data_IF_358137205266
#
_entry.id   IF_358137205266
#
_cell.length_a   1.000
_cell.length_b   1.000
_cell.length_c   1.000
_cell.angle_alpha   90.00
_cell.angle_beta   90.00
_cell.angle_gamma   90.00
#
_symmetry.space_group_name_H-M   'P 1'
#
loop_
_entity.id
_entity.type
_entity.pdbx_description
1 polymer ?
#
# COMPACT_ATOMS: atom_id res chain seq x y z
N UNK A 1 -1.42 3.86 13.18
CA UNK A 1 -2.81 3.40 13.74
C UNK A 1 -3.40 4.71 13.31
N UNK A 2 -5.00 4.65 13.42
CA UNK A 2 -5.68 5.69 13.07
C UNK A 2 -5.50 6.97 13.69
N UNK A 3 -4.63 6.74 14.94
CA UNK A 3 -4.93 8.46 15.70
C UNK A 3 -3.75 9.06 15.05
N UNK A 4 -2.72 8.16 15.04
CA UNK A 4 -1.68 9.01 14.25
C UNK A 4 -1.65 9.39 12.74
N UNK A 5 -2.28 8.82 12.08
CA UNK A 5 -2.27 8.86 10.84
C UNK A 5 -3.57 10.32 10.59
N UNK A 6 -4.75 10.45 11.26
CA UNK A 6 -5.56 11.78 11.25
C UNK A 6 -4.13 12.99 11.62
N UNK A 7 -3.51 12.98 12.87
CA UNK A 7 -2.95 13.78 13.22
C UNK A 7 -1.54 13.99 12.12
N UNK A 8 -1.09 13.17 11.49
CA UNK A 8 -0.24 13.17 10.15
C UNK A 8 -0.89 14.25 9.06
N UNK A 9 -2.21 13.85 8.87
CA UNK A 9 -2.93 14.33 7.59
C UNK A 9 -3.03 15.96 7.74
N UNK A 10 -3.66 16.05 9.29
CA UNK A 10 -4.14 17.19 9.48
C UNK A 10 -2.91 18.39 9.87
N UNK A 11 -1.93 17.90 10.30
CA UNK A 11 -0.77 18.55 10.57
C UNK A 11 -0.10 18.67 9.23
N UNK A 12 0.15 17.97 8.06
CA UNK A 12 0.69 17.86 7.10
C UNK A 12 -0.02 18.91 6.14
N UNK A 13 -1.46 19.09 5.94
CA UNK A 13 -2.43 19.73 5.66
C UNK A 13 -2.45 21.65 6.48
N UNK A 14 -1.59 21.58 7.55
CA UNK A 14 -0.91 23.08 8.10
C UNK A 14 -2.22 23.40 9.06
N UNK A 15 -3.47 22.56 9.12
CA UNK A 15 -4.62 22.69 9.75
C UNK A 15 -4.39 22.67 11.51
N UNK A 16 -5.03 23.82 12.03
CA UNK A 16 -4.89 23.56 13.37
C UNK A 16 -6.39 22.78 13.49
N UNK A 17 -6.84 22.13 14.94
CA UNK A 17 -7.74 21.24 15.21
C UNK A 17 -9.63 21.87 14.94
N UNK A 18 -9.29 23.18 15.24
CA UNK A 18 -9.99 24.19 15.06
C UNK A 18 -10.67 24.48 13.49
N UNK A 19 -9.40 24.87 12.81
CA UNK A 19 -9.63 25.07 11.21
C UNK A 19 -10.10 23.73 11.23
N UNK A 20 -9.79 22.57 10.49
CA UNK A 20 -10.16 21.05 10.40
C UNK A 20 -11.56 20.96 10.47
N UNK A 21 -12.26 20.85 12.42
CA UNK A 21 -13.23 20.85 12.41
C UNK A 21 -14.42 21.82 11.04
N UNK A 22 -14.16 23.23 11.59
CA UNK A 22 -14.75 24.24 10.83
C UNK A 22 -14.57 23.47 9.23
N UNK A 23 -14.06 23.31 8.06
CA UNK A 23 -13.59 22.70 7.02
C UNK A 23 -14.70 21.39 6.74
N UNK A 24 -14.47 20.35 7.45
CA UNK A 24 -14.90 19.43 7.57
C UNK A 24 -16.44 19.44 7.63
N UNK A 25 -17.06 20.88 8.33
CA UNK A 25 -18.32 21.06 8.50
C UNK A 25 -18.93 22.13 7.27
N UNK A 26 -17.91 22.33 6.42
CA UNK A 26 -18.07 22.97 5.02
C UNK A 26 -18.30 22.24 4.08
N UNK A 27 -17.83 20.90 4.19
CA UNK A 27 -18.08 19.90 3.37
C UNK A 27 -19.74 19.26 2.86
N UNK A 28 -20.07 19.62 1.60
CA UNK A 28 -21.42 19.10 1.03
C UNK A 28 -21.35 17.68 0.66
N UNK A 29 -21.84 16.97 1.67
CA UNK A 29 -21.78 15.69 1.65
C UNK A 29 -23.46 15.46 2.07
N UNK A 30 -23.49 14.37 1.46
CA UNK A 30 -24.90 13.69 1.30
C UNK A 30 -25.33 14.02 3.18
N UNK A 31 -26.90 13.62 3.42
CA UNK A 31 -27.50 14.28 4.51
C UNK A 31 -26.41 13.41 5.76
N UNK A 32 -26.68 12.12 5.45
CA UNK A 32 -25.82 11.11 6.41
C UNK A 32 -24.64 10.98 6.80
N UNK A 33 -23.73 11.90 6.30
CA UNK A 33 -22.09 12.63 6.39
C UNK A 33 -22.51 13.91 7.11
N UNK A 34 -23.52 14.32 7.29
CA UNK A 34 -23.39 16.16 7.73
C UNK A 34 -24.40 15.98 9.36
N UNK A 35 -24.61 14.70 9.83
CA UNK A 35 -25.74 14.24 10.82
C UNK A 35 -25.33 15.73 11.84
N UNK A 36 -23.93 15.64 12.64
CA UNK A 36 -23.31 16.20 13.60
C UNK A 36 -22.01 17.43 13.05
N UNK A 37 -22.27 17.88 13.24
CA UNK A 37 -21.03 19.35 12.87
C UNK A 37 -19.45 18.84 13.80
N UNK A 38 -18.89 18.68 13.31
CA UNK A 38 -17.17 18.53 14.00
C UNK A 38 -16.37 19.46 14.83
N UNK A 39 -15.99 19.25 15.80
CA UNK A 39 -15.58 20.03 16.58
C UNK A 39 -13.73 19.64 17.09
N UNK A 40 -13.07 20.71 17.07
CA UNK A 40 -12.02 20.31 17.26
C UNK A 40 -11.38 19.74 18.51
N UNK A 41 -12.30 19.63 19.89
CA UNK A 41 -11.79 19.06 20.70
C UNK A 41 -12.09 17.78 20.92
N UNK A 42 -13.18 17.12 19.48
CA UNK A 42 -13.49 16.07 19.34
C UNK A 42 -12.25 15.13 18.15
N UNK A 43 -11.69 16.09 17.39
CA UNK A 43 -10.72 15.68 16.73
C UNK A 43 -9.50 15.37 17.47
N UNK A 44 -9.03 16.16 18.53
CA UNK A 44 -8.35 15.74 19.44
C UNK A 44 -8.25 15.04 20.11
N UNK A 45 -9.46 14.83 20.72
CA UNK A 45 -9.86 13.03 21.23
C UNK A 45 -9.78 12.01 20.35
N UNK A 46 -9.50 12.39 19.22
CA UNK A 46 -9.19 11.19 18.18
C UNK A 46 -8.05 10.89 17.77
N UNK A 47 -7.23 11.71 17.77
CA UNK A 47 -5.61 12.19 17.53
C UNK A 47 -5.02 11.63 19.10
N UNK A 48 -6.10 11.62 19.88
CA UNK A 48 -4.98 10.87 20.96
C UNK A 48 -5.23 9.51 21.50
N UNK A 49 -6.27 9.08 20.38
CA UNK A 49 -7.19 7.72 20.83
C UNK A 49 -8.11 7.70 21.97
N UNK A 50 -8.45 8.51 22.24
CA UNK A 50 -9.41 8.24 23.27
C UNK A 50 -10.81 7.98 23.31
N UNK A 51 -11.09 9.28 21.96
CA UNK A 51 -12.42 7.92 21.45
C UNK A 51 -12.22 7.83 20.10
N UNK A 52 -13.17 7.14 20.08
CA UNK A 52 -13.19 5.97 18.84
C UNK A 52 -14.14 7.07 17.55
N UNK A 53 -14.29 7.36 16.41
CA UNK A 53 -14.54 8.06 15.60
C UNK A 53 -15.79 6.86 15.02
N UNK A 54 -17.09 7.52 14.57
CA UNK A 54 -17.85 6.17 13.98
C UNK A 54 -17.30 5.87 12.58
N UNK A 55 -18.17 5.45 11.54
CA UNK A 55 -17.82 4.58 10.34
C UNK A 55 -17.95 5.90 9.43
N UNK A 56 -19.15 7.07 9.49
CA UNK A 56 -19.31 8.24 8.56
C UNK A 56 -18.17 9.43 9.53
N UNK A 57 -17.85 9.55 10.49
CA UNK A 57 -16.96 10.40 10.69
C UNK A 57 -14.97 9.99 9.46
N UNK A 58 -15.03 8.64 9.93
CA UNK A 58 -13.76 8.28 9.07
C UNK A 58 -14.01 8.28 7.60
N UNK A 59 -15.49 8.38 7.04
CA UNK A 59 -15.17 8.36 5.94
C UNK A 59 -15.43 9.82 5.64
N UNK A 60 -15.82 10.64 6.17
CA UNK A 60 -15.90 12.10 5.55
C UNK A 60 -14.35 12.62 6.06
N UNK A 61 -13.76 12.02 6.66
CA UNK A 61 -12.02 12.10 6.91
C UNK A 61 -11.74 11.66 5.82
N UNK A 62 -11.78 10.39 5.37
CA UNK A 62 -11.11 9.84 4.13
C UNK A 62 -11.08 10.78 2.71
N UNK A 63 -12.79 11.17 2.56
CA UNK A 63 -13.02 12.26 1.85
C UNK A 63 -12.73 13.40 1.49
N UNK A 64 -12.48 14.10 2.72
CA UNK A 64 -11.38 15.42 2.91
C UNK A 64 -10.32 15.35 2.77
N UNK A 65 -9.16 14.13 3.01
CA UNK A 65 -8.04 14.54 2.92
C UNK A 65 -7.88 13.80 1.45
N UNK A 66 -8.72 13.45 0.76
CA UNK A 66 -8.43 12.39 -0.53
C UNK A 66 -7.57 11.41 -0.60
N UNK A 67 -7.90 10.72 0.75
CA UNK A 67 -7.45 9.49 1.28
C UNK A 67 -8.12 8.22 1.29
N UNK A 68 -7.59 6.92 1.01
CA UNK A 68 -8.47 5.42 1.09
C UNK A 68 -9.11 5.67 2.45
N UNK A 69 -10.40 5.12 2.85
CA UNK A 69 -10.45 4.85 4.66
C UNK A 69 -9.62 3.71 5.01
N UNK A 70 -8.83 2.57 4.35
CA UNK A 70 -7.90 1.22 4.44
C UNK A 70 -6.91 2.38 5.14
N UNK A 71 -5.80 3.09 4.25
CA UNK A 71 -5.16 4.08 4.47
C UNK A 71 -5.47 5.29 5.37
N UNK A 72 -6.42 5.82 6.40
CA UNK A 72 -6.43 6.66 7.27
C UNK A 72 -6.57 5.77 8.22
N UNK A 73 -7.40 4.69 8.53
CA UNK A 73 -7.12 3.42 9.85
C UNK A 73 -5.73 2.91 9.86
N UNK A 74 -5.07 3.09 9.10
CA UNK A 74 -3.61 2.21 9.16
C UNK A 74 -3.55 1.06 8.82
N UNK A 75 -4.22 0.69 7.66
CA UNK A 75 -4.27 -0.60 7.15
C UNK A 75 -3.24 -0.61 5.89
N UNK A 76 -2.35 -0.26 6.14
CA UNK A 76 -0.88 -0.17 5.32
C UNK A 76 -0.25 -1.28 4.78
N UNK A 77 -0.81 -2.20 5.18
CA UNK A 77 0.43 -3.52 5.05
C UNK A 77 -1.40 -4.88 4.61
N UNK A 78 -1.48 -4.89 3.32
CA UNK A 78 -1.70 -6.25 2.81
C UNK A 78 -0.49 -6.63 2.08
N UNK A 79 0.13 -7.57 2.49
CA UNK A 79 1.08 -8.13 1.17
C UNK A 79 -0.03 -8.18 -0.15
N UNK A 80 0.02 -7.69 -1.02
CA UNK A 80 -0.81 -7.76 -2.43
C UNK A 80 -0.08 -8.98 -3.15
N UNK A 81 -0.77 -10.10 -3.18
CA UNK A 81 -0.58 -11.39 -3.66
C UNK A 81 -1.37 -10.85 -5.58
N UNK A 82 -0.25 -10.52 -6.34
CA UNK A 82 -0.42 -10.46 -7.47
C UNK A 82 -1.19 -11.53 -7.80
N UNK A 83 -0.88 -12.95 -7.91
CA UNK A 83 -1.97 -13.59 -8.53
C UNK A 83 -3.40 -13.62 -7.86
N UNK A 84 -3.78 -13.26 -6.75
CA UNK A 84 -4.92 -13.28 -6.41
C UNK A 84 -5.38 -11.57 -7.27
N UNK A 85 -4.33 -10.69 -7.56
CA UNK A 85 -5.32 -9.69 -7.97
C UNK A 85 -5.11 -9.88 -9.46
N UNK A 86 -4.76 -10.31 -10.43
CA UNK A 86 -4.88 -11.16 -11.62
C UNK A 86 -6.25 -12.43 -11.70
N UNK A 87 -6.42 -13.00 -10.62
CA UNK A 87 -7.77 -13.73 -10.48
C UNK A 87 -9.44 -13.24 -10.04
N UNK A 88 -8.81 -11.95 -9.43
CA UNK A 88 -10.26 -11.40 -8.86
C UNK A 88 -10.91 -10.54 -9.85
N UNK A 89 -12.13 -10.50 -9.49
CA UNK A 89 -13.23 -9.71 -10.53
C UNK A 89 -13.37 -8.02 -10.23
N UNK A 90 -11.54 -7.75 -9.92
CA UNK A 90 -11.22 -6.42 -9.78
C UNK A 90 -11.58 -5.42 -11.15
N UNK A 91 -11.38 -4.11 -10.66
CA UNK A 91 -11.38 -3.18 -12.25
C UNK A 91 -9.90 -2.64 -12.30
N UNK A 92 -9.00 -3.78 -13.39
CA UNK A 92 -7.77 -3.88 -13.75
C UNK A 92 -7.28 -2.85 -14.63
N UNK A 93 -6.46 -1.11 -14.78
CA UNK A 93 -5.94 -0.43 -15.60
C UNK A 93 -4.71 -0.26 -15.95
N UNK A 94 -4.30 -0.35 -16.81
CA UNK A 94 -3.23 -0.22 -17.64
C UNK A 94 -3.12 0.26 -18.78
N UNK A 95 -2.20 1.55 -18.56
CA UNK A 95 -1.63 2.71 -19.30
C UNK A 95 -3.60 3.43 -20.02
N UNK A 96 -4.43 3.50 -18.87
CA UNK A 96 -5.77 4.14 -18.89
C UNK A 96 -6.44 3.31 -19.54
N UNK A 97 -5.73 2.01 -19.58
CA UNK A 97 -7.54 0.80 -20.02
C UNK A 97 -7.53 -0.11 -19.42
N UNK A 98 -8.77 -0.58 -19.85
CA UNK A 98 -9.15 -2.00 -18.94
C UNK A 98 -8.80 -3.28 -19.45
N UNK A 99 -8.04 -3.65 -18.79
CA UNK A 99 -7.43 -4.80 -18.94
C UNK A 99 -8.87 -6.12 -19.15
N UNK A 100 -9.24 -6.74 -20.43
CA UNK A 100 -10.11 -7.96 -20.35
C UNK A 100 -9.66 -9.24 -19.83
N UNK A 101 -9.88 -10.12 -19.55
CA UNK A 101 -10.01 -11.33 -18.79
C UNK A 101 -8.72 -11.92 -19.60
N UNK A 102 -8.77 -11.89 -21.64
CA UNK A 102 -7.50 -12.36 -21.68
C UNK A 102 -6.14 -11.84 -21.51
N UNK A 103 -6.43 -10.26 -21.79
CA UNK A 103 -5.21 -9.53 -21.21
C UNK A 103 -4.85 -9.66 -20.01
N UNK A 104 -5.27 -10.01 -18.90
CA UNK A 104 -5.15 -10.40 -17.70
C UNK A 104 -3.95 -11.67 -17.72
N UNK A 105 -4.54 -12.65 -18.10
CA UNK A 105 -3.85 -14.14 -18.14
C UNK A 105 -2.60 -14.12 -19.11
N UNK A 106 -2.66 -13.06 -19.81
CA UNK A 106 -1.36 -13.31 -21.29
C UNK A 106 -0.34 -12.12 -20.29
N UNK A 107 -0.85 -11.06 -19.33
CA UNK A 107 0.05 -10.10 -18.27
C UNK A 107 0.68 -10.69 -17.35
N UNK A 108 -0.02 -11.90 -16.74
CA UNK A 108 0.43 -12.87 -15.51
C UNK A 108 1.33 -13.70 -15.93
N UNK A 109 1.33 -14.44 -17.17
CA UNK A 109 1.93 -15.64 -17.96
C UNK A 109 2.93 -14.82 -18.07
N UNK A 110 3.39 -13.68 -18.43
CA UNK A 110 4.63 -13.13 -18.94
C UNK A 110 5.46 -12.94 -17.69
N UNK A 111 4.95 -12.01 -16.62
CA UNK A 111 5.53 -11.83 -15.16
C UNK A 111 5.79 -13.09 -14.65
N UNK A 112 5.36 -13.82 -14.71
CA UNK A 112 5.51 -15.62 -14.30
C UNK A 112 6.81 -16.03 -14.76
N UNK A 113 6.74 -15.90 -15.93
CA UNK A 113 7.93 -16.67 -17.04
C UNK A 113 9.07 -15.36 -16.88
N UNK A 114 8.88 -14.29 -16.50
CA UNK A 114 10.43 -13.44 -15.69
C UNK A 114 10.89 -13.73 -14.75
N UNK A 115 9.88 -14.04 -13.73
CA UNK A 115 10.16 -14.42 -12.41
C UNK A 115 11.16 -16.09 -12.50
N UNK A 116 10.19 -16.53 -12.81
CA UNK A 116 10.83 -18.02 -13.14
C UNK A 116 12.46 -17.87 -14.24
N UNK A 117 11.87 -17.27 -14.95
CA UNK A 117 13.59 -16.59 -15.72
C UNK A 117 14.66 -16.27 -15.05
N UNK A 118 14.15 -15.26 -13.73
CA UNK A 118 15.39 -14.82 -13.23
C UNK A 118 15.76 -15.74 -12.58
N UNK A 119 14.70 -16.50 -11.49
CA UNK A 119 15.35 -17.08 -10.61
C UNK A 119 16.63 -18.60 -11.40
N UNK A 120 16.23 -18.92 -12.48
CA UNK A 120 17.29 -19.72 -12.85
C UNK A 120 18.62 -19.43 -13.66
N UNK A 121 18.19 -17.82 -13.18
CA UNK A 121 19.51 -17.37 -14.25
C UNK A 121 20.90 -17.18 -12.99
N UNK A 122 19.49 -16.80 -11.68
CA UNK A 122 20.52 -17.06 -10.48
C UNK A 122 20.94 -17.67 -9.75
N UNK A 123 20.53 -19.09 -9.89
CA UNK A 123 20.87 -20.46 -9.94
C UNK A 123 22.40 -20.78 -10.27
N UNK A 124 21.77 -20.41 -11.55
CA UNK A 124 22.68 -20.99 -12.70
C UNK A 124 24.52 -20.05 -12.34
N UNK A 125 24.02 -18.60 -11.85
CA UNK A 125 25.50 -17.89 -11.44
C UNK A 125 25.87 -18.03 -10.09
N UNK A 126 24.93 -18.38 -8.96
CA UNK A 126 25.56 -19.06 -7.73
C UNK A 126 26.58 -20.78 -7.89
N UNK A 127 25.62 -21.65 -9.14
CA UNK A 127 26.72 -22.82 -9.40
C UNK A 127 27.80 -22.37 -10.07
N UNK A 128 27.68 -21.42 -11.17
CA UNK A 128 28.72 -21.20 -12.08
C UNK A 128 30.47 -20.67 -10.56
N UNK A 129 29.68 -19.50 -10.51
CA UNK A 129 30.60 -19.56 -8.95
C UNK A 129 31.59 -20.29 -8.11
N UNK A 130 30.54 -20.99 -7.51
CA UNK A 130 30.68 -22.22 -6.49
C UNK A 130 31.83 -23.06 -7.36
N UNK A 131 31.43 -23.73 -8.80
CA UNK A 131 32.46 -23.99 -8.89
C UNK A 131 33.77 -23.64 -9.64
N UNK A 132 34.32 -22.31 -9.60
CA UNK A 132 35.30 -21.54 -9.77
C UNK A 132 35.82 -21.63 -8.67
N UNK A 133 35.11 -21.31 -7.04
CA UNK A 133 36.09 -21.62 -5.91
C UNK A 133 36.40 -22.81 -5.95
N UNK A 134 36.14 -24.19 -6.36
CA UNK A 134 36.13 -25.12 -5.99
C UNK A 134 37.42 -25.33 -7.06
N UNK A 135 37.66 -25.31 -8.60
CA UNK A 135 38.76 -25.17 -9.18
C UNK A 135 40.06 -24.25 -8.66
N UNK A 136 39.82 -22.79 -8.38
CA UNK A 136 40.48 -22.16 -7.50
C UNK A 136 41.68 -22.84 -6.70
N UNK A 137 40.62 -23.35 -5.60
CA UNK A 137 40.83 -24.39 -4.27
C UNK A 137 41.85 -25.51 -4.69
N UNK A 138 41.54 -26.56 -5.55
CA UNK A 138 42.48 -27.67 -6.39
C UNK A 138 43.85 -26.93 -6.69
N UNK A 139 43.68 -25.83 -7.79
CA UNK A 139 44.51 -25.56 -8.30
C UNK A 139 45.73 -25.13 -7.62
N UNK A 140 45.34 -24.02 -6.70
CA UNK A 140 46.46 -23.87 -5.11
C UNK A 140 46.82 -24.99 -4.53
N UNK A 141 46.31 -26.50 -3.99
CA UNK A 141 47.05 -27.43 -3.63
C UNK A 141 47.75 -28.01 -4.79
N UNK A 142 47.32 -28.04 -5.96
CA UNK A 142 48.26 -29.22 -7.21
C UNK A 142 49.62 -28.44 -6.90
N UNK A 143 49.91 -26.61 -6.98
CA UNK A 143 51.13 -26.02 -7.22
C UNK A 143 52.21 -26.48 -5.59
N UNK A 144 51.65 -26.90 -4.51
CA UNK A 144 52.21 -26.98 -3.43
C UNK A 144 53.06 -28.83 -3.69
N UNK A 145 53.26 -28.86 -4.63
CA UNK A 145 54.93 -30.14 -4.78
C UNK A 145 55.43 -29.87 -5.26
#
# INVERSE_FOLDING_TARGET
>A
MFPEQLKALRKGSGYTLSQLANELNKLELDDQLNVHPNSGPQIGSWERGINTPSYYEVMKLAIFFDVSMDFIVGRINQQIDIEKIFAANNNLIFDGKHLSGKERAESYNLLKGYFVGKEIKMGQRQSELNSREYKEISFRLGEKK
#
